data_IF_247176331145
#
_entry.id   IF_247176331145
#
_cell.length_a   1.000
_cell.length_b   1.000
_cell.length_c   1.000
_cell.angle_alpha   90.00
_cell.angle_beta   90.00
_cell.angle_gamma   90.00
#
_symmetry.space_group_name_H-M   'P 1'
#
loop_
_entity.id
_entity.type
_entity.pdbx_description
1 polymer ?
#
# COMPACT_ATOMS: atom_id res chain seq x y z
N UNK A 1 -9.14 -2.02 -1.08
CA UNK A 1 -8.90 -2.63 -2.46
C UNK A 1 -9.72 -3.46 -3.36
N UNK A 2 -10.46 -2.47 -4.31
CA UNK A 2 -11.77 -2.62 -5.11
C UNK A 2 -10.77 -3.25 -6.49
N UNK A 3 -9.64 -4.05 -6.67
CA UNK A 3 -8.70 -4.62 -7.44
C UNK A 3 -8.85 -6.15 -7.66
N UNK A 4 -9.71 -6.37 -6.87
CA UNK A 4 -10.22 -8.16 -7.28
C UNK A 4 -10.96 -8.22 -8.09
N UNK A 5 -10.03 -8.77 -8.95
CA UNK A 5 -11.37 -8.78 -10.54
C UNK A 5 -12.69 -9.64 -10.00
N UNK A 6 -12.87 -10.60 -9.03
CA UNK A 6 -14.30 -10.81 -8.91
C UNK A 6 -15.44 -10.03 -7.93
N UNK A 7 -14.64 -8.24 -7.95
CA UNK A 7 -15.49 -8.02 -7.37
C UNK A 7 -15.74 -6.68 -8.42
N UNK A 8 -15.18 -7.31 -9.63
CA UNK A 8 -15.75 -6.26 -10.79
C UNK A 8 -17.04 -6.28 -11.92
N UNK A 9 -17.45 -5.72 -12.74
CA UNK A 9 -18.42 -5.76 -13.49
C UNK A 9 -17.38 -6.26 -14.87
N UNK A 10 -18.20 -7.00 -16.08
CA UNK A 10 -17.72 -7.54 -17.03
C UNK A 10 -17.16 -6.47 -17.76
N UNK A 11 -18.10 -5.23 -18.19
CA UNK A 11 -17.44 -4.01 -18.77
C UNK A 11 -16.50 -3.83 -18.48
N UNK A 12 -16.14 -3.39 -16.95
CA UNK A 12 -14.74 -2.87 -16.52
C UNK A 12 -13.77 -4.05 -16.57
N UNK A 13 -14.18 -5.14 -16.87
CA UNK A 13 -13.05 -6.30 -17.12
C UNK A 13 -12.66 -5.90 -18.27
N UNK A 14 -13.49 -6.47 -18.97
CA UNK A 14 -13.13 -5.87 -20.61
C UNK A 14 -12.07 -5.04 -21.43
N UNK A 15 -12.70 -3.68 -20.14
CA UNK A 15 -12.41 -2.71 -20.61
C UNK A 15 -10.14 -2.48 -20.52
N UNK A 16 -9.64 -3.31 -19.86
CA UNK A 16 -8.83 -3.39 -18.85
C UNK A 16 -7.51 -4.19 -20.38
N UNK A 17 -6.86 -3.49 -20.39
CA UNK A 17 -4.92 -4.15 -21.44
C UNK A 17 -4.62 -5.34 -20.90
N UNK A 18 -4.95 -6.36 -21.62
CA UNK A 18 -4.81 -7.57 -21.68
C UNK A 18 -3.45 -8.04 -20.73
N UNK A 19 -2.43 -7.03 -20.59
CA UNK A 19 -1.29 -7.55 -19.54
C UNK A 19 -1.94 -7.06 -17.89
N UNK A 20 -2.95 -6.20 -17.91
CA UNK A 20 -3.53 -5.99 -16.39
C UNK A 20 -4.38 -7.21 -16.08
N UNK A 21 -5.05 -7.79 -17.14
CA UNK A 21 -6.10 -8.98 -16.81
C UNK A 21 -5.05 -10.06 -16.72
N UNK A 22 -3.53 -10.50 -17.14
CA UNK A 22 -2.97 -10.96 -17.07
C UNK A 22 -1.97 -11.19 -15.12
N UNK A 23 -2.04 -9.89 -15.22
CA UNK A 23 -1.12 -9.90 -13.18
C UNK A 23 -2.67 -10.05 -12.69
N UNK A 24 -3.87 -9.75 -12.56
CA UNK A 24 -4.79 -10.30 -12.04
C UNK A 24 -5.08 -11.59 -11.79
N UNK A 25 -4.99 -12.49 -13.03
CA UNK A 25 -5.24 -13.70 -13.15
C UNK A 25 -4.03 -14.60 -12.40
N UNK A 26 -2.77 -14.03 -12.86
CA UNK A 26 -1.75 -14.73 -12.23
C UNK A 26 -0.77 -14.03 -11.46
N UNK A 27 -1.53 -13.67 -10.57
CA UNK A 27 -0.40 -12.53 -9.64
C UNK A 27 1.02 -13.42 -9.24
N UNK A 28 2.17 -12.62 -9.26
CA UNK A 28 3.18 -13.24 -8.75
C UNK A 28 3.23 -13.62 -7.36
N UNK A 29 3.95 -14.42 -7.68
CA UNK A 29 3.85 -15.41 -5.94
C UNK A 29 5.17 -15.31 -5.42
N UNK A 30 5.81 -14.67 -4.25
CA UNK A 30 6.76 -14.30 -3.23
C UNK A 30 6.86 -15.22 -2.53
N UNK A 31 7.86 -15.72 -1.91
CA UNK A 31 7.71 -16.07 -0.71
C UNK A 31 8.12 -15.49 0.78
N UNK A 32 7.11 -14.79 1.37
CA UNK A 32 7.26 -13.79 2.72
C UNK A 32 8.41 -14.94 3.33
N UNK A 33 9.59 -13.68 3.91
CA UNK A 33 10.69 -13.75 4.36
C UNK A 33 10.35 -13.11 5.57
N UNK A 34 9.62 -11.93 6.07
CA UNK A 34 9.44 -11.60 7.45
C UNK A 34 8.02 -10.97 7.14
N UNK A 35 7.30 -11.40 8.62
CA UNK A 35 5.85 -10.43 8.88
C UNK A 35 6.55 -9.06 9.68
N UNK A 36 5.76 -7.56 9.32
CA UNK A 36 5.69 -7.00 10.16
C UNK A 36 4.76 -6.85 11.25
N UNK A 37 4.87 -6.02 12.20
CA UNK A 37 3.49 -5.84 13.17
C UNK A 37 3.68 -4.29 13.86
N UNK A 38 2.29 -3.97 13.93
CA UNK A 38 2.50 -2.51 14.02
C UNK A 38 3.36 -1.89 15.73
N UNK A 39 3.85 -0.88 15.66
CA UNK A 39 4.38 -1.08 16.91
C UNK A 39 6.06 -1.48 16.83
N UNK A 40 6.07 -2.46 15.83
CA UNK A 40 7.21 -3.05 15.87
C UNK A 40 8.86 -1.95 15.50
N UNK A 41 9.70 -2.46 16.56
CA UNK A 41 10.95 -1.57 16.05
C UNK A 41 12.06 -2.24 15.55
N UNK A 42 12.26 -2.22 15.34
CA UNK A 42 13.63 -2.75 13.65
C UNK A 42 14.69 -1.96 14.33
N UNK A 43 15.87 -2.64 14.75
CA UNK A 43 17.20 -1.40 15.50
C UNK A 43 18.35 -1.59 14.14
N UNK A 44 17.99 -0.94 12.68
CA UNK A 44 18.42 -0.91 11.45
C UNK A 44 18.11 0.65 11.33
N UNK A 45 19.48 1.07 10.70
CA UNK A 45 19.27 2.65 9.61
C UNK A 45 19.11 3.97 11.03
N UNK A 46 18.95 3.69 11.81
CA UNK A 46 19.02 4.38 13.91
C UNK A 46 17.80 4.26 14.25
N UNK A 47 17.07 3.47 14.12
CA UNK A 47 15.81 2.87 14.74
C UNK A 47 15.00 3.18 13.34
N UNK A 48 14.06 2.12 13.03
CA UNK A 48 12.83 2.53 12.54
C UNK A 48 11.41 1.77 13.33
N UNK A 49 10.70 2.22 13.37
CA UNK A 49 9.08 2.22 14.12
C UNK A 49 8.04 2.15 12.98
N UNK A 50 7.35 0.75 12.88
CA UNK A 50 6.92 0.19 11.67
C UNK A 50 5.08 0.72 12.80
N UNK A 51 4.49 1.07 11.55
CA UNK A 51 3.13 2.03 11.92
C UNK A 51 2.16 1.68 11.27
N UNK A 52 1.05 1.02 11.65
CA UNK A 52 -0.33 0.29 10.93
C UNK A 52 -0.92 1.32 10.64
N UNK A 53 -1.03 1.50 9.20
CA UNK A 53 -1.83 2.41 8.26
C UNK A 53 -2.64 1.77 7.30
N UNK A 54 -3.73 1.16 7.81
CA UNK A 54 -4.58 0.57 6.88
C UNK A 54 -5.70 1.32 5.79
N UNK A 55 -6.08 0.80 5.04
CA UNK A 55 -6.76 1.65 3.89
C UNK A 55 -6.99 1.62 2.82
N UNK A 56 -5.80 1.62 2.19
CA UNK A 56 -5.29 1.29 0.51
C UNK A 56 -5.40 -0.31 0.45
N UNK A 57 -5.03 -1.30 1.38
CA UNK A 57 -4.79 -1.95 1.66
C UNK A 57 -4.77 -2.52 3.50
N UNK A 58 -5.42 -3.35 3.21
CA UNK A 58 -5.89 -4.10 5.13
C UNK A 58 -4.27 -4.23 5.90
N UNK A 59 -3.35 -3.82 4.96
CA UNK A 59 -2.03 -4.81 5.33
C UNK A 59 -1.08 -3.83 5.24
N UNK A 60 -1.36 -1.97 4.65
CA UNK A 60 -0.93 -1.00 4.55
C UNK A 60 0.00 -0.61 5.87
N UNK A 61 1.63 0.05 5.81
CA UNK A 61 1.81 0.27 6.99
C UNK A 61 2.98 1.60 6.80
N UNK A 62 3.44 2.47 7.18
CA UNK A 62 3.85 3.35 7.24
C UNK A 62 5.64 3.47 8.10
N UNK A 63 6.99 3.67 7.62
CA UNK A 63 8.24 3.22 8.47
C UNK A 63 8.50 4.88 8.79
N UNK A 64 8.55 4.64 10.29
CA UNK A 64 8.87 6.27 10.76
C UNK A 64 10.69 5.78 10.89
N UNK A 65 11.50 6.34 10.52
CA UNK A 65 12.96 6.75 10.97
C UNK A 65 12.73 7.64 11.80
N UNK A 66 13.29 7.11 13.02
CA UNK A 66 13.43 7.89 14.47
C UNK A 66 14.59 9.02 14.91
N UNK A 67 15.46 8.48 13.97
CA UNK A 67 16.86 9.37 14.19
C UNK A 67 16.54 10.61 13.47
N UNK A 68 15.96 10.14 11.89
CA UNK A 68 16.22 11.56 10.76
C UNK A 68 14.81 11.89 10.35
N UNK A 69 13.80 11.49 11.78
CA UNK A 69 12.56 12.24 11.91
C UNK A 69 11.77 12.20 9.99
N UNK A 70 12.28 11.08 9.25
CA UNK A 70 11.59 10.47 7.63
C UNK A 70 10.77 9.34 8.14
N UNK A 71 9.08 9.98 7.30
CA UNK A 71 7.84 9.06 7.65
C UNK A 71 7.92 8.61 5.92
N UNK A 72 8.31 7.38 5.58
CA UNK A 72 8.11 6.78 4.27
C UNK A 72 6.38 6.49 4.29
N UNK A 73 5.54 7.33 4.24
CA UNK A 73 3.71 7.17 3.84
C UNK A 73 3.89 6.23 3.90
N UNK A 74 4.03 5.54 2.20
CA UNK A 74 3.07 4.46 0.92
C UNK A 74 2.27 5.76 0.35
N UNK A 75 0.87 5.02 0.56
CA UNK A 75 -0.09 5.55 -0.40
C UNK A 75 -1.05 6.07 0.83
N UNK A 76 -0.57 6.55 2.11
CA UNK A 76 -1.59 6.78 3.32
C UNK A 76 -1.17 8.39 3.28
N UNK A 77 -0.93 9.16 2.38
CA UNK A 77 -0.58 10.18 1.76
C UNK A 77 -0.17 10.25 0.36
N UNK A 78 -0.73 12.08 -0.27
CA UNK A 78 -0.13 12.12 -1.17
C UNK A 78 0.27 13.60 -1.50
N UNK A 79 1.87 13.52 -2.74
CA UNK A 79 1.97 15.21 -2.48
C UNK A 79 1.68 15.05 -4.00
N UNK A 80 0.84 16.62 -3.98
CA UNK A 80 -0.13 16.85 -5.28
C UNK A 80 0.08 18.57 -5.39
N UNK A 81 1.25 18.93 -6.73
CA UNK A 81 1.58 20.33 -6.65
C UNK A 81 2.31 21.22 -5.48
N UNK A 82 3.08 20.00 -4.62
CA UNK A 82 3.95 20.24 -3.68
C UNK A 82 3.58 20.30 -2.57
N UNK A 83 1.97 20.08 -2.70
CA UNK A 83 1.06 20.47 -1.25
C UNK A 83 1.26 18.96 -0.87
N UNK A 84 1.43 18.39 0.70
CA UNK A 84 1.09 17.43 1.17
C UNK A 84 -0.62 16.99 1.16
N UNK A 85 -1.36 15.77 1.13
CA UNK A 85 -2.68 15.82 0.89
C UNK A 85 -3.06 14.81 1.95
N UNK A 86 -4.12 14.23 2.23
CA UNK A 86 -4.43 13.09 2.92
C UNK A 86 -4.50 11.77 1.76
N UNK A 87 -5.17 11.15 1.99
CA UNK A 87 -4.85 9.45 0.97
C UNK A 87 -6.30 9.49 -0.18
N UNK A 88 -6.61 9.13 -0.81
CA UNK A 88 -7.04 9.25 -2.06
C UNK A 88 -8.25 8.54 -1.89
N UNK A 89 -9.21 9.35 -1.73
CA UNK A 89 -10.52 8.94 -1.25
C UNK A 89 -11.49 7.66 -1.76
N UNK A 90 -10.82 7.39 -3.34
CA UNK A 90 -11.44 6.61 -4.27
C UNK A 90 -10.60 4.93 -3.86
N UNK A 91 -9.59 5.34 -3.54
CA UNK A 91 -8.53 4.07 -3.61
C UNK A 91 -8.41 3.48 -2.00
N UNK A 92 -9.26 4.43 -1.31
CA UNK A 92 -8.88 4.34 0.30
C UNK A 92 -10.15 4.00 1.08
N UNK A 93 -9.85 2.95 2.01
CA UNK A 93 -11.60 2.61 3.02
C UNK A 93 -11.10 2.51 4.43
N UNK A 94 -11.66 3.44 5.06
CA UNK A 94 -10.78 3.82 6.45
C UNK A 94 -12.22 3.09 7.58
#
# INVERSE_FOLDING_TARGET
MNSDPKRMTKEQWEAFPEQIKDLYSQPPKIKVTKTLKDNQFLPICGGIKVISTPGHTPGHISLYLEESKILFAGDAMVCSNGILKGPVKQTTHI
#
